data_IF_183337505965
#
_entry.id   IF_183337505965
#
_cell.length_a   1.000
_cell.length_b   1.000
_cell.length_c   1.000
_cell.angle_alpha   90.00
_cell.angle_beta   90.00
_cell.angle_gamma   90.00
#
_symmetry.space_group_name_H-M   'P 1'
#
loop_
_entity.id
_entity.type
_entity.pdbx_description
1 polymer ?
#
# COMPACT_ATOMS: atom_id res chain seq x y z
N UNK A 1 6.47 7.00 11.80
CA UNK A 1 6.78 6.45 10.72
C UNK A 1 6.59 5.48 10.92
N UNK A 2 5.06 4.86 10.14
CA UNK A 2 4.45 3.56 10.39
C UNK A 2 5.36 2.31 9.70
N UNK A 3 6.09 1.36 10.06
CA UNK A 3 6.78 0.80 8.88
C UNK A 3 5.90 -0.19 7.67
N UNK A 4 6.37 -0.20 6.84
CA UNK A 4 5.77 -1.35 5.72
C UNK A 4 5.91 -2.61 5.33
N UNK A 5 5.03 -3.58 6.37
CA UNK A 5 4.95 -4.71 6.79
C UNK A 5 4.85 -5.53 5.41
N UNK A 6 4.77 -6.88 5.31
CA UNK A 6 3.87 -7.55 3.62
C UNK A 6 2.26 -7.52 4.70
N UNK A 7 2.02 -8.05 6.06
CA UNK A 7 0.98 -7.94 6.52
C UNK A 7 -0.05 -6.66 6.09
N UNK A 8 0.88 -5.42 6.83
CA UNK A 8 0.47 -4.58 6.89
C UNK A 8 -0.46 -3.61 5.38
N UNK A 9 0.81 -4.06 4.70
CA UNK A 9 0.55 -3.55 2.76
C UNK A 9 -0.75 -4.60 2.94
N UNK A 10 -0.93 -5.85 2.96
CA UNK A 10 -2.30 -6.55 2.51
C UNK A 10 -3.70 -6.24 3.26
N UNK A 11 -3.36 -5.55 4.77
CA UNK A 11 -4.22 -4.99 5.24
C UNK A 11 -5.00 -4.16 4.77
N UNK A 12 -3.90 -2.96 3.86
CA UNK A 12 -4.03 -1.51 4.00
C UNK A 12 -4.97 -1.45 2.78
N UNK A 13 -4.33 -2.19 1.78
CA UNK A 13 -5.02 -2.67 -0.11
C UNK A 13 -6.68 -3.03 0.38
N UNK A 14 -6.76 -3.89 1.14
CA UNK A 14 -8.28 -4.67 1.65
C UNK A 14 -9.01 -3.54 2.32
N UNK A 15 -8.44 -2.42 3.36
CA UNK A 15 -9.63 -1.34 3.99
C UNK A 15 -9.46 -0.37 2.85
N UNK A 16 -8.46 -0.68 1.81
CA UNK A 16 -9.08 0.19 0.53
C UNK A 16 -10.15 -0.16 -0.46
N UNK A 17 -10.30 -1.33 -0.23
CA UNK A 17 -11.50 -1.74 -0.96
C UNK A 17 -10.62 -2.62 -2.85
N UNK A 18 -9.46 -2.53 -2.38
CA UNK A 18 -8.34 -2.90 -3.63
C UNK A 18 -8.31 -4.05 -3.82
N UNK A 19 -8.62 -5.00 -5.29
CA UNK A 19 -7.70 -5.90 -5.56
C UNK A 19 -6.16 -6.06 -5.60
N UNK A 20 -5.15 -6.98 -5.76
CA UNK A 20 -3.63 -7.00 -6.36
C UNK A 20 -3.61 -5.94 -7.33
N UNK A 21 -4.89 -6.14 -8.19
CA UNK A 21 -4.09 -6.26 -9.86
C UNK A 21 -4.73 -4.77 -9.84
N UNK A 22 -5.86 -4.19 -9.29
CA UNK A 22 -5.80 -2.01 -8.91
C UNK A 22 -5.10 -2.13 -8.17
N UNK A 23 -4.15 -2.47 -7.32
CA UNK A 23 -3.60 -2.04 -6.31
C UNK A 23 -1.94 -1.77 -7.42
N UNK A 24 -1.68 -2.81 -8.33
CA UNK A 24 -0.81 -2.55 -9.23
C UNK A 24 -1.09 -1.40 -10.40
N UNK A 25 -2.41 -1.33 -10.63
CA UNK A 25 -2.69 -0.10 -11.40
C UNK A 25 -2.33 1.53 -11.16
N UNK A 26 -2.67 1.30 -9.75
CA UNK A 26 -2.91 2.58 -9.14
C UNK A 26 -1.43 3.29 -8.89
N UNK A 27 -0.51 2.29 -8.34
CA UNK A 27 0.82 2.44 -8.11
C UNK A 27 1.66 2.65 -9.44
N UNK A 28 1.07 2.19 -10.58
CA UNK A 28 2.07 2.32 -11.87
C UNK A 28 3.20 1.14 -11.54
N UNK A 29 2.56 0.02 -11.25
CA UNK A 29 3.08 -1.42 -11.04
C UNK A 29 2.38 -2.44 -12.16
N UNK A 30 3.36 -3.27 -12.15
CA UNK A 30 2.95 -4.87 -12.98
C UNK A 30 2.45 -5.57 -11.45
N UNK A 31 1.55 -6.57 -12.03
CA UNK A 31 0.51 -7.50 -11.30
C UNK A 31 2.00 -8.15 -10.23
N UNK A 32 2.76 -8.59 -10.82
CA UNK A 32 4.11 -9.22 -10.53
C UNK A 32 4.79 -8.67 -9.29
N UNK A 33 5.42 -7.19 -9.88
CA UNK A 33 6.00 -6.29 -9.00
C UNK A 33 5.03 -6.33 -7.81
N UNK A 34 3.62 -5.73 -7.70
CA UNK A 34 2.94 -6.05 -6.88
C UNK A 34 3.36 -7.09 -5.61
N UNK A 35 2.44 -7.81 -6.30
CA UNK A 35 2.64 -9.60 -5.46
C UNK A 35 3.77 -9.32 -4.55
N UNK A 36 5.07 -9.31 -5.25
CA UNK A 36 6.47 -9.57 -4.77
C UNK A 36 6.81 -8.31 -3.86
N UNK A 37 6.28 -6.74 -3.77
CA UNK A 37 6.18 -5.73 -2.76
C UNK A 37 5.65 -6.09 -1.38
N UNK A 38 4.02 -7.19 -1.92
CA UNK A 38 3.33 -7.40 -0.80
C UNK A 38 4.01 -8.48 -0.06
N UNK A 39 4.45 -9.18 -0.75
CA UNK A 39 4.44 -10.77 -0.13
C UNK A 39 6.49 -10.56 1.01
N UNK A 40 7.03 -9.96 0.36
CA UNK A 40 8.47 -10.10 0.33
C UNK A 40 8.77 -8.74 1.31
N UNK A 41 8.03 -7.11 1.54
CA UNK A 41 8.14 -6.07 2.56
C UNK A 41 8.71 -6.83 4.00
N UNK A 42 10.08 -6.00 4.04
CA UNK A 42 10.53 -6.15 5.73
C UNK A 42 11.02 -7.53 5.22
N UNK A 43 11.56 -7.84 4.50
CA UNK A 43 12.16 -9.73 4.28
C UNK A 43 13.67 -9.06 3.76
N UNK A 44 13.84 -8.17 3.09
CA UNK A 44 15.48 -7.38 2.42
C UNK A 44 14.85 -8.09 0.86
N UNK A 45 14.64 -8.68 0.90
CA UNK A 45 14.46 -9.73 -0.51
C UNK A 45 13.67 -8.78 -1.59
N UNK A 46 12.97 -8.18 -1.11
CA UNK A 46 12.10 -6.67 -2.07
C UNK A 46 12.57 -5.18 -1.08
N UNK A 47 12.75 -4.39 -1.80
CA UNK A 47 12.43 -2.78 -1.92
C UNK A 47 10.81 -2.89 -1.39
N UNK A 48 9.89 -2.99 -0.58
CA UNK A 48 8.67 -2.76 -0.85
C UNK A 48 7.77 -1.49 -1.12
N UNK A 49 7.21 -1.30 -0.77
CA UNK A 49 6.62 0.13 -1.15
C UNK A 49 7.45 1.20 -0.25
N UNK A 50 7.81 2.32 -1.15
CA UNK A 50 8.60 3.33 -0.37
C UNK A 50 7.47 4.13 0.52
N UNK A 51 8.20 4.60 1.74
CA UNK A 51 7.56 5.02 2.53
C UNK A 51 5.95 5.91 1.84
N UNK A 52 6.00 7.20 0.96
CA UNK A 52 4.97 7.93 0.38
C UNK A 52 4.06 6.81 -0.10
N UNK A 53 4.57 5.92 -1.15
CA UNK A 53 3.51 4.89 -1.08
C UNK A 53 2.86 4.14 -0.15
N UNK A 54 3.44 4.18 1.17
CA UNK A 54 2.49 3.58 1.89
C UNK A 54 1.75 4.14 2.45
N UNK A 55 2.30 5.33 3.01
CA UNK A 55 0.86 6.86 3.46
C UNK A 55 -0.18 6.57 2.80
N UNK A 56 -0.02 7.13 0.95
CA UNK A 56 -0.89 6.74 0.37
C UNK A 56 -1.39 5.92 0.19
N UNK A 57 -1.48 4.52 0.32
CA UNK A 57 -2.28 3.45 0.00
C UNK A 57 -2.96 3.64 1.78
N UNK A 58 -2.17 4.27 2.73
CA UNK A 58 -3.07 3.82 4.02
C UNK A 58 -4.48 4.96 4.02
N UNK A 59 -4.12 6.50 3.01
CA UNK A 59 -5.00 7.14 3.45
C UNK A 59 -6.07 6.56 2.28
N UNK A 60 -5.64 6.04 1.08
CA UNK A 60 -7.06 5.07 0.61
C UNK A 60 -7.74 4.20 1.47
N UNK A 61 -7.11 3.76 2.29
CA UNK A 61 -8.29 2.82 3.63
C UNK A 61 -8.62 3.48 4.60
N UNK A 62 -8.39 4.58 4.69
CA UNK A 62 -8.73 5.36 5.60
C UNK A 62 -7.72 4.98 7.34
N UNK A 63 -6.77 4.64 7.27
CA UNK A 63 -5.56 4.03 8.33
C UNK A 63 -4.87 4.88 8.45
N UNK A 64 -4.59 6.13 8.04
CA UNK A 64 -3.14 6.76 8.16
C UNK A 64 -3.30 7.78 9.61
N UNK A 65 -2.48 7.34 10.26
CA UNK A 65 -2.51 8.06 11.70
C UNK A 65 -2.59 9.45 12.01
N UNK A 66 -2.55 9.77 11.11
CA UNK A 66 -2.16 11.25 11.26
C UNK A 66 -2.74 12.39 10.52
N UNK A 67 -3.46 11.55 8.82
CA UNK A 67 -4.47 12.28 8.04
C UNK A 67 -5.93 11.46 7.45
N UNK A 68 -6.44 12.11 6.69
CA UNK A 68 -7.37 11.23 6.12
C UNK A 68 -7.73 11.73 4.90
N UNK A 69 -8.69 11.53 3.82
CA UNK A 69 -8.53 11.83 2.57
C UNK A 69 -10.10 12.45 2.53
N UNK A 70 -10.40 13.70 2.20
CA UNK A 70 -11.21 14.53 1.65
C UNK A 70 -12.23 15.18 0.65
N UNK A 71 -13.06 14.59 0.53
CA UNK A 71 -13.50 15.15 -0.69
C UNK A 71 -13.65 16.79 -1.12
N UNK A 72 -12.87 16.59 -1.95
CA UNK A 72 -12.86 18.32 -2.42
C UNK A 72 -14.31 18.82 -2.67
N UNK A 73 -14.54 20.14 -2.09
CA UNK A 73 -15.86 20.83 -2.28
C UNK A 73 -16.27 21.55 -3.77
#
# INVERSE_FOLDING_TARGET
MVPATAASIKAARQAAGLTQAQAAERFDYSLRVWQKKETEAGTGKSSGLSQAEYELLLLLGDQHPDYALIVKK
#
